data_IF_322507698276
#
_entry.id   IF_322507698276
#
_cell.length_a   1.000
_cell.length_b   1.000
_cell.length_c   1.000
_cell.angle_alpha   90.00
_cell.angle_beta   90.00
_cell.angle_gamma   90.00
#
_symmetry.space_group_name_H-M   'P 1'
#
loop_
_entity.id
_entity.type
_entity.pdbx_description
1 polymer ?
#
# COMPACT_ATOMS: atom_id res chain seq x y z
N UNK A 1 35.19 5.10 -0.36
CA UNK A 1 34.17 4.73 0.98
C UNK A 1 32.90 4.78 -0.05
N UNK A 2 32.09 3.97 -0.44
CA UNK A 2 30.64 3.54 -0.34
C UNK A 2 30.15 2.32 -0.97
N UNK A 3 30.79 1.27 -1.13
CA UNK A 3 30.49 0.16 -2.11
C UNK A 3 29.26 -0.38 -0.74
N UNK A 4 28.94 -0.51 0.37
CA UNK A 4 27.98 -1.08 1.40
C UNK A 4 26.67 -0.56 1.30
N UNK A 5 26.70 0.63 0.95
CA UNK A 5 25.39 1.22 0.93
C UNK A 5 24.34 0.92 -0.55
N UNK A 6 25.28 0.40 -2.00
CA UNK A 6 24.33 -0.11 -3.20
C UNK A 6 24.36 -1.58 -2.55
N UNK A 7 24.47 -2.31 -1.47
CA UNK A 7 24.07 -3.42 -1.54
C UNK A 7 23.05 -3.67 -0.57
N UNK A 8 22.63 -2.69 0.37
CA UNK A 8 21.19 -2.55 1.12
C UNK A 8 19.89 -1.72 0.14
N UNK A 9 20.27 -1.28 -0.85
CA UNK A 9 19.56 -0.76 -2.15
C UNK A 9 19.18 -2.01 -2.77
N UNK A 10 19.92 -2.97 -3.17
CA UNK A 10 19.76 -3.82 -4.67
C UNK A 10 18.64 -5.51 -3.46
N UNK A 11 17.86 -5.03 -2.44
CA UNK A 11 17.57 -6.20 -1.31
C UNK A 11 16.36 -5.25 -1.90
N UNK A 12 15.36 -4.45 -2.45
CA UNK A 12 14.91 -3.82 -2.20
C UNK A 12 14.32 -3.43 -3.68
N UNK A 13 15.02 -3.81 -4.62
CA UNK A 13 15.02 -3.36 -6.00
C UNK A 13 14.78 -4.82 -6.86
N UNK A 14 13.68 -5.53 -6.47
CA UNK A 14 13.60 -6.64 -7.38
C UNK A 14 12.54 -7.24 -6.92
N UNK A 15 11.29 -6.34 -7.43
CA UNK A 15 10.21 -7.30 -7.62
C UNK A 15 9.56 -6.90 -9.08
N UNK A 16 10.45 -6.90 -9.90
CA UNK A 16 10.40 -7.22 -11.47
C UNK A 16 10.10 -8.76 -11.52
N UNK A 17 9.17 -9.10 -11.97
CA UNK A 17 9.11 -10.61 -11.98
C UNK A 17 9.85 -11.56 -12.54
N UNK A 18 10.77 -12.06 -12.04
CA UNK A 18 11.57 -13.22 -12.57
C UNK A 18 10.47 -14.62 -11.62
N UNK A 19 9.69 -14.81 -12.79
CA UNK A 19 9.34 -16.41 -12.97
C UNK A 19 9.78 -16.93 -13.64
N UNK A 20 10.76 -18.26 -12.85
CA UNK A 20 11.68 -18.98 -13.86
C UNK A 20 10.50 -19.72 -14.57
N UNK A 21 10.95 -19.45 -16.06
CA UNK A 21 10.40 -20.42 -17.20
C UNK A 21 10.36 -21.58 -16.69
N UNK A 22 9.00 -22.15 -16.70
CA UNK A 22 9.52 -23.84 -16.91
C UNK A 22 9.61 -23.98 -18.66
N UNK A 23 10.31 -25.03 -19.03
CA UNK A 23 11.07 -25.12 -20.20
C UNK A 23 10.04 -24.78 -21.58
N UNK A 24 10.03 -24.24 -22.21
CA UNK A 24 9.53 -23.62 -23.39
C UNK A 24 9.91 -22.60 -24.10
N UNK A 25 10.80 -22.63 -25.35
CA UNK A 25 10.97 -21.29 -25.93
C UNK A 25 9.67 -20.31 -27.02
N UNK A 26 9.48 -19.44 -25.78
CA UNK A 26 8.34 -18.41 -26.34
C UNK A 26 9.06 -16.92 -25.88
N UNK A 27 9.63 -16.35 -27.28
CA UNK A 27 9.68 -15.00 -26.93
C UNK A 27 8.25 -13.82 -27.06
N UNK A 28 7.79 -14.41 -25.40
CA UNK A 28 6.72 -13.66 -25.20
C UNK A 28 6.99 -12.44 -24.25
N UNK A 29 7.33 -11.41 -25.06
CA UNK A 29 7.40 -9.12 -24.54
C UNK A 29 6.64 -9.04 -23.36
N UNK A 30 7.47 -9.30 -22.22
CA UNK A 30 7.35 -8.75 -20.82
C UNK A 30 6.35 -8.27 -20.65
N UNK A 31 5.68 -8.40 -20.80
CA UNK A 31 3.88 -7.12 -20.54
C UNK A 31 4.40 -6.75 -19.17
N UNK A 32 4.66 -5.79 -18.85
CA UNK A 32 4.50 -5.33 -17.56
C UNK A 32 3.22 -5.45 -16.84
N UNK A 33 3.77 -6.17 -15.43
CA UNK A 33 3.09 -6.86 -14.70
C UNK A 33 2.39 -5.41 -13.22
N UNK A 34 0.88 -5.62 -14.76
CA UNK A 34 0.03 -4.35 -14.08
C UNK A 34 -1.01 -4.91 -12.68
N UNK A 35 -1.27 -4.15 -12.27
CA UNK A 35 -1.99 -4.76 -10.51
C UNK A 35 -1.50 -5.24 -9.58
N UNK A 36 -2.19 -5.26 -8.51
CA UNK A 36 -1.49 -6.12 -7.74
C UNK A 36 -1.80 -7.95 -7.61
N UNK A 37 -0.97 -8.82 -7.56
CA UNK A 37 -0.91 -10.22 -7.87
C UNK A 37 -0.38 -10.80 -7.06
N UNK A 38 -0.53 -11.80 -6.32
CA UNK A 38 -0.11 -12.79 -5.43
C UNK A 38 -0.15 -13.99 -6.21
N UNK A 39 0.81 -14.94 -5.84
CA UNK A 39 1.31 -16.68 -5.68
C UNK A 39 0.62 -17.41 -4.47
N UNK A 40 -0.27 -18.27 -4.59
CA UNK A 40 -0.79 -18.90 -3.56
C UNK A 40 1.10 -20.11 -3.79
N UNK A 41 0.95 -19.94 -2.33
CA UNK A 41 2.04 -21.06 -2.24
C UNK A 41 1.61 -21.61 -1.45
N UNK A 42 1.95 -23.51 -1.53
CA UNK A 42 1.71 -24.44 -0.14
C UNK A 42 0.25 -24.86 0.10
N UNK A 43 -0.49 -24.26 -1.38
CA UNK A 43 -2.06 -24.59 -0.90
C UNK A 43 -2.69 -23.54 0.14
N UNK A 44 -1.75 -22.14 0.52
CA UNK A 44 -2.43 -21.34 1.48
C UNK A 44 -3.22 -20.38 0.91
N UNK A 45 -4.28 -20.34 0.87
CA UNK A 45 -4.96 -19.29 0.10
C UNK A 45 -5.26 -18.10 0.66
N UNK A 46 -5.68 -18.53 2.55
CA UNK A 46 -6.27 -17.72 3.24
C UNK A 46 -4.49 -16.38 3.41
N UNK A 47 -3.60 -17.16 3.58
CA UNK A 47 -2.23 -16.36 3.43
C UNK A 47 -2.49 -15.63 2.38
N UNK A 48 -2.41 -16.11 0.85
CA UNK A 48 -2.67 -14.98 0.15
C UNK A 48 -3.36 -13.95 -0.13
N UNK A 49 -4.58 -14.30 0.32
CA UNK A 49 -5.70 -13.30 0.58
C UNK A 49 -5.38 -12.43 1.03
N UNK A 50 -5.01 -12.61 2.34
CA UNK A 50 -4.51 -12.11 3.68
C UNK A 50 -3.34 -10.53 3.13
N UNK A 51 -2.42 -10.77 2.51
CA UNK A 51 -1.43 -10.59 1.88
C UNK A 51 -1.66 -9.45 0.57
N UNK A 52 -2.64 -9.67 -0.19
CA UNK A 52 -3.50 -9.17 -1.32
C UNK A 52 -4.15 -8.05 -0.64
N UNK A 53 -4.77 -8.20 0.28
CA UNK A 53 -5.81 -7.33 0.59
C UNK A 53 -4.58 -6.53 1.76
N UNK A 54 -3.81 -6.40 2.18
CA UNK A 54 -2.72 -5.77 3.11
C UNK A 54 -2.25 -4.69 1.73
N UNK A 55 -1.72 -5.48 0.88
CA UNK A 55 -1.48 -4.10 -0.60
C UNK A 55 -1.95 -3.35 -1.12
N UNK A 56 -3.73 -4.43 -1.56
CA UNK A 56 -4.32 -3.47 -1.64
C UNK A 56 -4.88 -2.20 -1.02
N UNK A 57 -5.19 -2.25 0.92
CA UNK A 57 -5.24 -1.21 1.52
C UNK A 57 -4.11 -0.30 1.79
N UNK A 58 -3.10 -0.76 1.65
CA UNK A 58 -1.62 0.35 1.57
C UNK A 58 -1.09 1.06 0.21
N UNK A 59 -1.90 0.75 -0.75
CA UNK A 59 -1.89 1.17 -1.80
C UNK A 59 -2.65 2.15 -2.23
N UNK A 60 -3.81 2.49 -1.07
CA UNK A 60 -5.15 3.30 -1.44
C UNK A 60 -5.93 2.95 -2.37
N UNK A 61 -5.68 2.06 -3.06
CA UNK A 61 -6.92 1.21 -4.00
C UNK A 61 -7.96 0.63 -3.40
N UNK A 62 -7.91 0.39 -2.43
CA UNK A 62 -9.15 0.06 -1.50
C UNK A 62 -10.36 0.80 -1.47
N UNK A 63 -9.52 2.53 -0.90
CA UNK A 63 -10.43 3.16 -0.47
C UNK A 63 -10.52 4.17 -1.80
N UNK A 64 -10.16 4.08 -2.72
CA UNK A 64 -10.63 4.45 -3.81
C UNK A 64 -11.66 3.72 -5.05
N UNK A 65 -11.79 2.27 -4.25
CA UNK A 65 -12.96 1.79 -4.74
C UNK A 65 -13.93 1.63 -3.91
N UNK A 66 -14.14 1.96 -2.85
CA UNK A 66 -15.26 2.21 -2.06
C UNK A 66 -15.55 3.22 -1.54
N UNK A 67 -15.06 4.45 -2.09
CA UNK A 67 -15.35 6.04 -2.43
C UNK A 67 -15.30 6.64 -3.62
N UNK A 68 -15.61 5.31 -4.44
CA UNK A 68 -16.13 5.35 -5.91
C UNK A 68 -16.86 6.41 -5.71
N UNK A 69 -17.31 7.79 -6.73
CA UNK A 69 -18.15 8.38 -6.71
C UNK A 69 -19.49 7.92 -7.63
N UNK A 70 -20.44 7.56 -7.10
CA UNK A 70 -21.88 6.87 -7.77
C UNK A 70 -22.60 8.19 -8.40
N UNK A 71 -22.93 9.23 -7.98
CA UNK A 71 -23.08 10.82 -8.10
C UNK A 71 -22.66 12.46 -8.30
N UNK A 72 -22.95 12.77 -9.17
CA UNK A 72 -22.04 13.78 -9.10
C UNK A 72 -22.05 14.61 -7.91
N UNK A 73 -21.03 15.72 -7.35
CA UNK A 73 -20.47 16.20 -6.25
C UNK A 73 -20.63 17.67 -6.78
N UNK A 74 -21.52 18.96 -6.61
CA UNK A 74 -20.78 20.26 -6.82
C UNK A 74 -19.19 20.45 -6.20
N UNK A 75 -18.43 21.55 -6.86
CA UNK A 75 -17.35 21.90 -6.26
C UNK A 75 -17.32 22.48 -5.05
N UNK A 76 -18.27 23.08 -4.88
CA UNK A 76 -18.74 23.35 -3.35
C UNK A 76 -18.66 22.53 -2.02
N UNK A 77 -19.38 21.67 -2.25
CA UNK A 77 -19.64 20.58 -1.32
C UNK A 77 -17.85 19.74 -1.81
N UNK A 78 -17.09 19.46 -2.88
CA UNK A 78 -16.24 18.74 -2.45
C UNK A 78 -15.24 19.94 -1.97
N UNK A 79 -14.82 20.87 -2.19
CA UNK A 79 -14.15 21.90 -0.83
C UNK A 79 -14.61 21.69 0.52
N UNK A 80 -15.58 21.68 0.68
CA UNK A 80 -16.24 21.38 2.17
C UNK A 80 -16.05 19.66 2.70
N UNK A 81 -15.94 18.61 1.86
CA UNK A 81 -15.61 17.72 2.45
C UNK A 81 -13.84 17.35 2.53
N UNK A 82 -13.27 18.04 1.35
CA UNK A 82 -12.12 17.70 1.83
C UNK A 82 -11.38 18.92 3.56
N UNK A 83 -12.30 19.76 3.50
CA UNK A 83 -12.02 20.61 5.01
C UNK A 83 -12.14 19.83 6.15
N UNK A 84 -13.23 19.26 6.12
CA UNK A 84 -13.85 18.16 6.99
C UNK A 84 -13.09 17.03 6.70
N UNK A 85 -12.05 16.16 5.65
CA UNK A 85 -11.48 15.19 6.11
C UNK A 85 -10.09 15.93 6.54
N UNK A 86 -9.39 17.03 6.11
CA UNK A 86 -8.45 17.65 6.37
C UNK A 86 -8.37 17.92 8.37
N UNK A 87 -9.38 18.28 8.84
CA UNK A 87 -9.34 18.70 10.33
C UNK A 87 -9.84 17.17 11.21
N UNK A 88 -10.53 16.09 10.75
CA UNK A 88 -10.52 15.23 10.99
C UNK A 88 -8.95 14.27 11.37
N UNK A 89 -8.03 14.24 10.15
CA UNK A 89 -6.73 13.82 10.18
C UNK A 89 -6.11 14.73 11.05
N UNK A 90 -6.10 15.97 11.32
CA UNK A 90 -5.31 17.05 12.30
C UNK A 90 -5.62 16.69 13.64
N UNK A 91 -7.00 16.27 14.24
CA UNK A 91 -7.68 15.87 15.35
C UNK A 91 -6.85 14.84 15.31
N UNK A 92 -7.15 13.50 14.85
CA UNK A 92 -6.83 12.38 14.90
C UNK A 92 -4.47 12.23 15.43
N UNK A 93 -4.18 13.05 14.61
CA UNK A 93 -2.69 13.33 14.61
C UNK A 93 -2.45 13.90 16.15
N UNK A 94 -3.30 15.55 16.41
CA UNK A 94 -2.56 15.62 17.83
C UNK A 94 -3.00 14.45 18.96
N UNK A 95 -4.20 14.28 18.91
CA UNK A 95 -4.58 13.17 19.64
C UNK A 95 -3.51 11.69 20.07
N UNK A 96 -3.25 11.58 18.98
CA UNK A 96 -2.35 10.50 18.78
C UNK A 96 -0.88 10.83 19.25
N UNK A 97 -0.76 12.14 19.63
CA UNK A 97 0.94 13.03 19.98
C UNK A 97 0.44 12.93 21.08
N UNK A 98 -0.54 13.51 21.79
CA UNK A 98 -1.19 13.40 23.42
C UNK A 98 -1.34 12.21 24.01
N UNK A 99 -1.50 10.97 23.60
CA UNK A 99 -1.27 9.88 24.03
C UNK A 99 -0.51 8.97 24.08
N UNK A 100 0.87 9.33 23.35
CA UNK A 100 2.00 9.09 23.28
C UNK A 100 3.04 9.43 24.38
N UNK A 101 2.40 10.97 24.49
CA UNK A 101 3.27 12.07 25.71
C UNK A 101 2.81 11.13 26.92
N UNK A 102 1.80 11.02 27.06
CA UNK A 102 0.88 10.31 28.54
C UNK A 102 1.90 9.14 28.78
N UNK A 103 1.77 8.38 27.83
CA UNK A 103 2.01 6.79 28.00
C UNK A 103 3.75 7.10 28.36
N UNK A 104 4.47 7.99 27.95
CA UNK A 104 6.04 8.30 27.91
C UNK A 104 5.94 8.57 29.32
N UNK A 105 5.78 9.49 30.08
CA UNK A 105 5.64 9.89 31.26
C UNK A 105 4.90 8.63 32.17
N UNK A 106 4.17 7.74 31.55
CA UNK A 106 3.41 7.35 33.06
C UNK A 106 4.48 5.76 32.81
N UNK A 107 5.59 5.78 31.57
CA UNK A 107 5.88 3.98 31.85
C UNK A 107 7.39 4.42 32.61
N UNK A 108 7.72 5.53 33.10
CA UNK A 108 8.94 5.92 33.47
C UNK A 108 8.83 6.20 34.83
#
# INVERSE_FOLDING_TARGET
>A
MNSVVRRLSSLFRQSGCAIQPFNGQHHQLLQPCRGIRVDVRNGNLEQALTFLQRKMTSSGIERMIKHEQRFHIKNSEKRVLARKSLERRLRSEDLARKLKSIMIKKVR
#
